data_IF_838117432633
#
_entry.id   IF_838117432633
#
_cell.length_a   1.000
_cell.length_b   1.000
_cell.length_c   1.000
_cell.angle_alpha   90.00
_cell.angle_beta   90.00
_cell.angle_gamma   90.00
#
_symmetry.space_group_name_H-M   'P 1'
#
loop_
_entity.id
_entity.type
_entity.pdbx_description
1 polymer ?
#
# COMPACT_ATOMS: atom_id res chain seq x y z
N UNK A 1 2.86 -13.75 -7.12
CA UNK A 1 2.58 -15.08 -8.29
C UNK A 1 1.87 -14.75 -9.00
N UNK A 2 2.07 -14.95 -10.20
CA UNK A 2 1.38 -14.15 -10.88
C UNK A 2 0.33 -15.94 -11.52
N UNK A 3 -0.69 -16.24 -11.87
CA UNK A 3 -1.44 -17.35 -12.39
C UNK A 3 -2.45 -17.15 -13.69
N UNK A 4 -2.14 -18.03 -14.42
CA UNK A 4 -2.96 -17.86 -15.95
C UNK A 4 -4.16 -18.51 -15.88
N UNK A 5 -5.39 -18.08 -16.04
CA UNK A 5 -6.55 -18.86 -15.75
C UNK A 5 -7.33 -18.86 -17.35
N UNK A 6 -8.58 -18.99 -17.65
CA UNK A 6 -9.68 -18.92 -18.70
C UNK A 6 -9.99 -17.81 -19.00
N UNK A 7 -10.15 -16.87 -17.59
CA UNK A 7 -10.57 -15.62 -17.48
C UNK A 7 -9.85 -14.47 -17.54
N UNK A 8 -8.36 -15.08 -17.51
CA UNK A 8 -7.13 -13.51 -17.55
C UNK A 8 -6.22 -14.32 -16.73
N UNK A 9 -5.69 -13.35 -16.25
CA UNK A 9 -4.35 -13.10 -15.39
C UNK A 9 -5.13 -12.81 -13.58
N UNK A 10 -4.37 -13.54 -12.90
CA UNK A 10 -4.73 -13.36 -11.55
C UNK A 10 -3.30 -13.19 -10.65
N UNK A 11 -3.42 -12.33 -9.66
CA UNK A 11 -2.38 -11.87 -8.75
C UNK A 11 -2.33 -12.36 -6.98
N UNK A 12 -1.69 -13.42 -7.17
CA UNK A 12 -1.50 -13.91 -5.57
C UNK A 12 -0.32 -13.03 -4.86
N UNK A 13 -0.37 -12.36 -3.73
CA UNK A 13 0.25 -11.56 -2.91
C UNK A 13 -0.09 -12.03 -1.63
N UNK A 14 0.66 -12.10 -0.92
CA UNK A 14 1.04 -12.17 0.41
C UNK A 14 1.79 -10.70 0.96
N UNK A 15 1.44 -10.36 1.57
CA UNK A 15 1.73 -8.74 2.44
C UNK A 15 2.38 -9.17 3.42
N UNK A 16 3.64 -8.35 3.97
CA UNK A 16 4.16 -8.62 5.37
C UNK A 16 3.24 -8.80 6.13
N UNK A 17 3.69 -9.31 7.25
CA UNK A 17 3.35 -9.25 8.85
C UNK A 17 3.97 -8.43 9.80
N UNK A 18 5.02 -7.56 9.29
CA UNK A 18 6.30 -7.53 9.87
C UNK A 18 5.07 -5.50 10.52
N UNK A 19 5.61 -5.27 11.66
CA UNK A 19 5.28 -4.28 12.52
C UNK A 19 5.24 -2.70 11.35
N UNK A 20 5.81 -2.82 10.79
CA UNK A 20 6.38 -1.46 9.63
C UNK A 20 5.59 -1.34 8.64
N UNK A 21 4.34 -2.68 8.35
CA UNK A 21 3.74 -2.72 7.27
C UNK A 21 1.94 -2.66 7.78
N UNK A 22 0.66 -2.18 7.09
CA UNK A 22 -0.47 -2.29 7.08
C UNK A 22 -0.58 -3.63 6.48
N UNK A 23 -2.04 -4.36 7.33
CA UNK A 23 -2.63 -5.83 6.54
C UNK A 23 -3.26 -5.09 4.94
N UNK A 24 -2.05 -5.08 4.36
CA UNK A 24 -2.17 -4.80 2.81
C UNK A 24 -3.67 -5.62 2.44
N UNK A 25 -4.15 -6.58 2.22
CA UNK A 25 -5.00 -6.86 1.79
C UNK A 25 -6.40 -6.01 2.18
N UNK A 26 -6.92 -5.54 3.88
CA UNK A 26 -7.89 -4.95 3.96
C UNK A 26 -7.84 -3.38 3.49
N UNK A 27 -6.77 -3.01 3.75
CA UNK A 27 -6.55 -1.63 3.26
C UNK A 27 -6.50 -1.33 1.45
N UNK A 28 -6.24 -2.46 0.44
CA UNK A 28 -6.41 -2.12 -0.77
C UNK A 28 -7.34 -2.17 -0.97
N UNK A 29 -8.43 -3.66 -0.31
CA UNK A 29 -9.70 -3.11 -0.45
C UNK A 29 -10.59 -2.09 -0.09
N UNK A 30 -10.09 -1.68 0.86
CA UNK A 30 -11.23 -0.41 1.41
C UNK A 30 -10.61 0.88 -0.16
N UNK A 31 -9.45 0.77 -0.38
CA UNK A 31 -9.25 1.56 -1.56
C UNK A 31 -9.31 1.52 -2.67
N UNK A 32 -10.06 0.22 -2.92
CA UNK A 32 -10.49 -0.26 -4.74
C UNK A 32 -12.00 0.32 -4.23
N UNK A 33 -12.41 0.44 -2.91
CA UNK A 33 -14.19 0.70 -2.95
C UNK A 33 -14.19 2.22 -3.52
N UNK A 34 -12.90 2.74 -2.37
CA UNK A 34 -13.07 4.15 -3.05
C UNK A 34 -13.06 4.85 -3.98
N UNK A 35 -11.88 3.95 -5.08
CA UNK A 35 -11.31 4.75 -6.20
C UNK A 35 -11.03 3.44 -7.16
N UNK A 36 -12.09 2.89 -7.33
CA UNK A 36 -12.30 1.69 -8.42
C UNK A 36 -11.52 1.24 -9.79
N UNK A 37 -11.44 2.74 -10.21
CA UNK A 37 -10.50 2.91 -12.03
C UNK A 37 -9.85 2.82 -11.21
N UNK A 38 -8.58 3.13 -9.96
CA UNK A 38 -7.18 3.61 -9.98
C UNK A 38 -6.54 2.25 -9.13
N UNK A 39 -7.36 1.16 -8.95
CA UNK A 39 -6.50 0.55 -7.65
C UNK A 39 -7.04 -0.74 -8.34
N UNK A 40 -6.44 -1.62 -8.43
CA UNK A 40 -6.38 -3.18 -8.33
C UNK A 40 -7.73 -4.12 -8.44
N UNK A 41 -8.59 -4.61 -9.10
CA UNK A 41 -9.88 -5.47 -8.00
C UNK A 41 -9.18 -6.30 -7.35
N UNK A 42 -10.04 -6.17 -6.20
CA UNK A 42 -9.56 -7.72 -4.98
C UNK A 42 -10.64 -8.40 -5.04
N UNK A 43 -10.28 -9.72 -5.59
CA UNK A 43 -11.16 -10.98 -6.10
C UNK A 43 -11.30 -11.35 -4.36
N UNK A 44 -10.45 -11.66 -3.58
CA UNK A 44 -10.30 -12.34 -2.56
C UNK A 44 -9.06 -12.24 -1.67
N UNK A 45 -9.42 -12.04 -0.42
CA UNK A 45 -8.48 -11.66 0.76
C UNK A 45 -8.18 -13.06 1.97
N UNK A 46 -7.54 -13.21 2.07
CA UNK A 46 -7.25 -13.85 3.13
C UNK A 46 -6.33 -13.14 4.45
N UNK A 47 -7.37 -12.37 5.36
CA UNK A 47 -6.86 -10.66 6.26
C UNK A 47 -5.94 -11.90 7.79
N UNK A 48 -6.11 -12.89 8.12
CA UNK A 48 -5.30 -13.40 9.05
C UNK A 48 -3.67 -13.71 8.55
N UNK A 49 -3.90 -14.25 7.14
CA UNK A 49 -2.64 -14.62 6.70
C UNK A 49 -1.84 -13.16 5.59
N UNK A 50 -2.62 -12.19 6.26
CA UNK A 50 -2.36 -10.98 5.07
C UNK A 50 -2.37 -11.68 3.50
N UNK A 51 -3.18 -12.21 3.23
CA UNK A 51 -2.86 -12.81 1.34
C UNK A 51 -4.28 -12.21 0.61
N UNK A 52 -3.88 -12.13 -0.49
CA UNK A 52 -4.97 -11.67 -1.89
C UNK A 52 -4.43 -11.88 -2.87
N UNK A 53 -5.93 -11.98 -3.32
CA UNK A 53 -6.00 -12.55 -4.87
C UNK A 53 -6.52 -11.53 -5.68
N UNK A 54 -6.04 -10.12 -7.01
CA UNK A 54 -6.35 -9.24 -7.57
C UNK A 54 -6.49 -9.98 -8.85
N UNK A 55 -7.46 -9.21 -9.85
CA UNK A 55 -7.54 -8.71 -10.79
C UNK A 55 -6.59 -8.55 -11.88
N UNK A 56 -5.82 -9.00 -13.02
CA UNK A 56 -4.87 -8.22 -14.02
C UNK A 56 -5.23 -6.52 -13.75
N UNK A 57 -4.54 -5.57 -13.33
CA UNK A 57 -4.26 -4.17 -13.74
C UNK A 57 -3.68 -3.77 -14.31
N UNK A 58 -3.38 -4.56 -15.57
CA UNK A 58 -2.30 -4.15 -16.52
C UNK A 58 -0.58 -4.23 -16.66
N UNK A 59 -0.28 -3.30 -17.20
CA UNK A 59 1.63 -3.79 -17.62
C UNK A 59 2.11 -2.86 -16.62
N UNK A 60 3.17 -3.04 -15.84
CA UNK A 60 4.10 -1.99 -14.90
C UNK A 60 4.71 -1.15 -15.71
N UNK A 61 4.17 0.08 -15.10
CA UNK A 61 4.93 1.29 -15.78
C UNK A 61 6.50 1.31 -15.73
N UNK A 62 7.29 1.36 -16.36
CA UNK A 62 8.70 0.70 -15.67
C UNK A 62 9.52 2.35 -15.72
N UNK A 63 10.54 2.45 -15.61
CA UNK A 63 11.37 3.39 -15.31
C UNK A 63 11.59 4.43 -16.36
N UNK A 64 11.65 3.94 -17.51
CA UNK A 64 12.03 4.18 -18.64
C UNK A 64 10.64 4.97 -19.54
N UNK A 65 9.53 5.34 -18.73
CA UNK A 65 8.49 5.90 -18.98
C UNK A 65 8.71 7.47 -19.27
N UNK A 66 8.05 7.81 -20.70
CA UNK A 66 7.91 9.00 -20.73
C UNK A 66 7.38 10.39 -19.60
N UNK A 67 8.84 11.10 -19.44
CA UNK A 67 8.25 12.39 -18.58
C UNK A 67 6.86 12.60 -18.19
N UNK A 68 5.92 12.89 -19.34
CA UNK A 68 4.69 13.05 -19.64
C UNK A 68 3.97 11.98 -18.56
N UNK A 69 3.84 10.86 -19.23
CA UNK A 69 3.41 9.95 -18.45
C UNK A 69 3.72 9.60 -16.88
N UNK A 70 4.85 9.85 -16.50
CA UNK A 70 5.30 10.10 -15.03
C UNK A 70 4.70 11.03 -14.20
N UNK A 71 4.62 12.45 -14.92
CA UNK A 71 3.36 13.53 -14.18
C UNK A 71 2.40 13.18 -13.70
N UNK A 72 1.72 12.58 -14.96
CA UNK A 72 0.37 12.09 -15.28
C UNK A 72 0.32 10.98 -13.87
N UNK A 73 1.28 10.45 -13.31
CA UNK A 73 0.72 9.72 -12.36
C UNK A 73 0.86 9.74 -11.19
N UNK A 74 2.10 10.94 -11.11
CA UNK A 74 1.98 11.72 -9.63
C UNK A 74 1.20 12.83 -10.06
N UNK A 75 0.30 13.18 -10.87
CA UNK A 75 -1.01 14.08 -10.20
C UNK A 75 -1.72 13.12 -10.33
N UNK A 76 -2.14 11.88 -10.42
CA UNK A 76 -3.18 10.93 -9.98
C UNK A 76 -3.27 10.76 -8.31
N UNK A 77 -1.67 10.11 -8.33
CA UNK A 77 -1.55 9.17 -6.93
C UNK A 77 -1.80 10.63 -5.94
N UNK A 78 -1.54 12.22 -6.18
CA UNK A 78 -1.62 13.27 -5.49
C UNK A 78 -3.28 13.30 -4.61
N UNK A 79 -3.95 13.54 -6.32
CA UNK A 79 -5.59 13.20 -6.34
C UNK A 79 -6.23 12.15 -5.24
N UNK A 80 -5.61 11.20 -5.68
CA UNK A 80 -6.51 10.12 -4.62
C UNK A 80 -5.48 10.44 -2.88
N UNK A 81 -4.60 10.71 -3.13
CA UNK A 81 -3.90 10.92 -1.62
C UNK A 81 -5.03 11.96 -0.70
N UNK A 82 -5.19 13.40 -1.34
CA UNK A 82 -6.56 14.29 -1.26
C UNK A 82 -7.40 14.02 -0.83
N UNK A 83 -8.34 13.13 -2.08
CA UNK A 83 -9.46 12.50 -1.69
C UNK A 83 -10.11 11.68 -0.26
N UNK A 84 -8.27 10.79 -0.47
CA UNK A 84 -8.15 9.76 0.78
C UNK A 84 -8.45 10.79 2.17
N UNK A 85 -8.36 12.03 2.40
CA UNK A 85 -8.24 12.74 3.52
C UNK A 85 -10.13 12.61 3.99
N UNK A 86 -11.17 12.67 3.61
CA UNK A 86 -12.30 12.35 3.80
C UNK A 86 -12.54 11.05 4.70
N UNK A 87 -11.67 10.11 4.08
CA UNK A 87 -11.52 8.70 4.66
C UNK A 87 -10.97 8.45 5.76
N UNK A 88 -10.07 9.30 5.92
CA UNK A 88 -8.70 8.85 7.03
C UNK A 88 -9.31 8.38 8.26
N UNK A 89 -10.30 8.88 8.88
CA UNK A 89 -10.90 7.88 10.29
C UNK A 89 -10.61 5.90 9.90
N UNK A 90 -11.48 5.81 8.51
CA UNK A 90 -12.20 4.86 8.31
C UNK A 90 -11.13 3.85 7.78
N UNK A 91 -9.98 4.33 7.38
CA UNK A 91 -8.45 3.83 6.60
C UNK A 91 -7.91 3.45 8.02
N UNK A 92 -7.30 4.30 9.14
CA UNK A 92 -6.98 3.86 10.24
C UNK A 92 -7.55 2.80 11.30
N UNK A 93 -9.30 2.99 10.93
CA UNK A 93 -10.10 1.95 11.39
C UNK A 93 -9.86 0.51 11.43
N UNK A 94 -9.42 0.34 9.74
CA UNK A 94 -9.26 -1.17 9.37
C UNK A 94 -7.71 -1.74 8.92
N UNK A 95 -6.88 -0.56 9.93
CA UNK A 95 -5.27 -0.70 10.12
C UNK A 95 -4.15 0.01 9.24
N UNK A 96 -4.94 0.80 8.24
CA UNK A 96 -4.13 2.01 7.96
C UNK A 96 -3.19 2.34 8.76
N UNK A 97 -1.66 2.23 8.80
CA UNK A 97 -0.30 3.05 9.51
C UNK A 97 -0.89 4.30 9.70
N UNK A 98 -0.71 4.64 11.22
CA UNK A 98 -0.80 6.41 11.26
C UNK A 98 0.40 6.80 11.05
N UNK A 99 0.97 7.29 10.33
CA UNK A 99 2.21 7.77 10.14
C UNK A 99 2.66 9.59 9.96
N UNK A 100 1.80 10.19 10.51
CA UNK A 100 1.23 11.67 11.01
C UNK A 100 2.20 11.86 11.70
N UNK A 101 3.38 13.28 11.73
CA UNK A 101 4.27 13.43 12.19
C UNK A 101 4.65 13.35 14.02
N UNK A 102 3.79 13.88 14.49
CA UNK A 102 3.52 13.57 15.55
C UNK A 102 3.53 12.06 16.39
N UNK A 103 2.98 10.79 15.78
CA UNK A 103 3.06 9.05 16.04
C UNK A 103 4.31 9.01 14.92
N UNK A 104 4.85 9.05 13.89
CA UNK A 104 6.20 8.97 13.76
C UNK A 104 7.28 9.38 14.40
N UNK A 105 7.18 10.81 15.63
CA UNK A 105 8.44 11.15 16.03
C UNK A 105 8.42 10.24 17.48
N UNK A 106 7.49 9.86 17.81
CA UNK A 106 7.84 8.96 19.01
C UNK A 106 8.09 7.76 18.93
N UNK A 107 8.52 7.26 17.69
CA UNK A 107 8.96 5.78 17.25
C UNK A 107 10.36 6.06 16.85
N UNK A 108 10.80 7.33 16.81
CA UNK A 108 12.10 8.24 16.72
C UNK A 108 13.31 7.75 17.95
N UNK A 109 12.61 8.04 19.10
CA UNK A 109 13.23 8.05 20.83
C UNK A 109 13.53 6.81 20.99
N UNK A 110 12.91 5.89 20.34
CA UNK A 110 12.74 4.22 20.45
C UNK A 110 14.45 3.66 19.94
N UNK A 111 14.83 4.11 18.80
CA UNK A 111 15.83 4.13 17.62
C UNK A 111 17.04 4.55 18.39
N UNK A 112 16.58 6.01 18.78
CA UNK A 112 18.34 6.59 19.82
C UNK A 112 18.58 5.82 20.92
N UNK A 113 17.38 4.82 21.97
CA UNK A 113 17.95 4.42 22.98
C UNK A 113 18.19 3.01 22.33
N UNK A 114 18.08 2.50 21.21
CA UNK A 114 19.27 1.25 20.38
C UNK A 114 20.29 1.38 20.61
N UNK A 115 21.37 0.66 21.49
CA UNK A 115 22.55 0.95 21.40
C UNK A 115 23.26 0.17 20.18
N UNK A 116 22.55 -0.70 19.82
CA UNK A 116 23.03 -1.66 18.24
C UNK A 116 22.47 -0.58 16.77
N UNK A 117 21.19 0.02 16.83
CA UNK A 117 21.43 0.80 15.74
C UNK A 117 21.78 2.15 15.71
N UNK A 118 22.50 2.55 17.11
CA UNK A 118 23.51 3.76 16.88
C UNK A 118 24.76 3.27 16.47
N UNK A 119 25.12 1.99 17.04
CA UNK A 119 26.35 1.39 16.56
C UNK A 119 26.45 1.33 14.84
N UNK A 120 25.43 1.41 14.06
CA UNK A 120 25.33 1.18 12.69
C UNK A 120 25.45 2.65 11.68
N UNK A 121 25.16 3.94 12.52
CA UNK A 121 25.20 5.04 11.94
C UNK A 121 26.35 5.65 12.32
N UNK A 122 27.74 5.34 12.28
CA UNK A 122 29.33 5.24 12.66
C UNK A 122 29.72 4.96 11.31
#
# INVERSE_FOLDING_TARGET
MRVNTTAGNIYFKQASTLPLFCNEPLVTTELENLFPQHIPTVLNINSERHWMLLADFGEPIGRNSSIKLQKDIYRLLAQIQIKSIQHIDNLLNIGCLDRRLEKLSTKIDVLFNDKNVLSQLK
#
